data_IF_582289737062
#
_entry.id   IF_582289737062
#
_cell.length_a   1.000
_cell.length_b   1.000
_cell.length_c   1.000
_cell.angle_alpha   90.00
_cell.angle_beta   90.00
_cell.angle_gamma   90.00
#
_symmetry.space_group_name_H-M   'P 1'
#
loop_
_entity.id
_entity.type
_entity.pdbx_description
1 polymer ?
#
# COMPACT_ATOMS: atom_id res chain seq x y z
N UNK A 1 21.82 3.49 -10.98
CA UNK A 1 21.75 2.09 -10.12
C UNK A 1 21.33 1.01 -10.87
N UNK A 2 22.46 0.33 -10.16
CA UNK A 2 22.66 -0.97 -10.74
C UNK A 2 22.02 -2.01 -10.92
N UNK A 3 21.28 -2.98 -11.40
CA UNK A 3 20.05 -3.67 -11.66
C UNK A 3 20.23 -4.87 -10.05
N UNK A 4 21.09 -4.99 -9.35
CA UNK A 4 21.29 -6.02 -8.44
C UNK A 4 20.98 -4.86 -6.87
N UNK A 5 21.05 -3.85 -7.05
CA UNK A 5 20.68 -2.78 -6.30
C UNK A 5 19.24 -2.03 -6.20
N UNK A 6 18.71 -2.40 -7.43
CA UNK A 6 17.23 -2.06 -7.42
C UNK A 6 15.97 -3.50 -7.07
N UNK A 7 16.63 -4.57 -7.31
CA UNK A 7 16.60 -5.47 -6.58
C UNK A 7 15.76 -5.62 -5.12
N UNK A 8 16.65 -5.06 -4.44
CA UNK A 8 16.75 -4.96 -3.00
C UNK A 8 16.09 -3.44 -2.42
N UNK A 9 15.63 -2.36 -3.18
CA UNK A 9 15.86 -1.03 -2.77
C UNK A 9 14.34 -0.66 -3.06
N UNK A 10 14.52 -1.26 -5.00
CA UNK A 10 13.31 -0.59 -5.55
C UNK A 10 12.29 -0.85 -4.81
N UNK A 11 11.09 0.59 -4.88
CA UNK A 11 9.73 0.59 -3.99
C UNK A 11 9.01 0.49 -2.76
N UNK A 12 10.62 0.52 -1.76
CA UNK A 12 10.29 0.56 -0.60
C UNK A 12 11.44 1.29 0.01
N UNK A 13 11.35 2.89 0.56
CA UNK A 13 12.20 3.34 1.21
C UNK A 13 12.05 3.89 2.36
N UNK A 14 12.73 3.25 3.60
CA UNK A 14 11.65 3.54 4.72
C UNK A 14 12.49 4.88 5.40
N UNK A 15 11.95 5.69 5.98
CA UNK A 15 12.42 6.88 6.57
C UNK A 15 12.70 6.96 7.94
N UNK A 16 12.90 7.75 8.74
CA UNK A 16 13.18 7.50 10.51
C UNK A 16 12.03 7.21 11.25
N UNK A 17 11.77 6.18 11.89
CA UNK A 17 10.86 5.55 12.76
C UNK A 17 9.99 4.49 12.07
N UNK A 18 10.76 4.05 10.28
CA UNK A 18 9.68 3.34 9.77
C UNK A 18 10.90 2.20 9.74
N UNK A 19 9.88 0.84 9.76
CA UNK A 19 10.42 -0.14 9.38
C UNK A 19 11.32 -0.39 8.34
N UNK A 20 12.52 -1.22 8.89
CA UNK A 20 13.38 -1.50 7.70
C UNK A 20 13.14 -2.19 6.40
N UNK A 21 12.52 -3.42 7.16
CA UNK A 21 12.00 -4.49 5.76
C UNK A 21 10.36 -4.08 5.83
N UNK A 22 9.98 -4.44 4.07
CA UNK A 22 8.89 -3.82 3.85
C UNK A 22 7.28 -4.96 4.88
N UNK A 23 6.21 -4.22 5.46
CA UNK A 23 5.67 -4.67 6.11
C UNK A 23 4.85 -6.03 4.70
N UNK A 24 4.23 -7.41 5.60
CA UNK A 24 3.01 -7.73 5.65
C UNK A 24 1.98 -7.68 6.00
N UNK A 25 1.12 -7.16 4.90
CA UNK A 25 -0.55 -6.56 4.93
C UNK A 25 -1.17 -7.64 4.99
N UNK A 26 -1.56 -8.68 6.42
CA UNK A 26 -2.03 -9.75 6.57
C UNK A 26 -3.79 -9.25 6.56
N UNK A 27 -4.43 -8.43 5.68
CA UNK A 27 -5.62 -8.25 6.13
C UNK A 27 -6.16 -8.47 4.95
N UNK A 28 -8.20 -8.97 5.60
CA UNK A 28 -9.13 -9.03 4.50
C UNK A 28 -10.08 -8.06 3.96
N UNK A 29 -9.18 -6.38 4.46
CA UNK A 29 -10.53 -5.94 4.11
C UNK A 29 -9.77 -4.42 4.88
N UNK A 30 -10.15 -3.37 4.61
CA UNK A 30 -9.78 -2.10 4.67
C UNK A 30 -10.92 -1.25 5.77
N UNK A 31 -10.25 -0.14 6.39
CA UNK A 31 -11.45 0.30 7.30
C UNK A 31 -11.23 1.93 6.33
N UNK A 32 -12.36 2.07 6.43
CA UNK A 32 -13.37 3.51 5.71
C UNK A 32 -13.83 4.45 6.90
N UNK A 33 -13.27 5.69 6.66
CA UNK A 33 -13.88 6.44 7.76
C UNK A 33 -15.23 7.37 7.26
N UNK A 34 -15.87 6.93 6.12
CA UNK A 34 -17.42 7.17 5.64
C UNK A 34 -17.77 6.46 4.66
N UNK A 35 -19.29 6.43 5.04
CA UNK A 35 -20.02 5.72 3.44
C UNK A 35 -19.81 5.87 2.21
N UNK A 36 -19.70 7.30 1.96
CA UNK A 36 -19.33 7.65 0.65
C UNK A 36 -17.84 7.34 -0.03
N UNK A 37 -17.08 7.13 1.21
CA UNK A 37 -15.70 6.80 0.39
C UNK A 37 -15.68 5.15 0.19
N UNK A 38 -16.50 4.06 0.94
CA UNK A 38 -16.61 2.98 0.48
C UNK A 38 -17.29 2.57 -1.00
N UNK A 39 -18.28 3.87 -1.10
CA UNK A 39 -19.56 3.85 -2.15
C UNK A 39 -18.25 4.10 -3.39
N UNK A 40 -17.57 5.22 -3.46
CA UNK A 40 -16.55 5.54 -4.73
C UNK A 40 -15.70 4.49 -5.10
N UNK A 41 -15.03 3.70 -4.04
CA UNK A 41 -14.15 2.93 -4.51
C UNK A 41 -14.76 1.80 -5.40
N UNK A 42 -16.69 1.53 -5.28
CA UNK A 42 -17.32 0.41 -6.28
C UNK A 42 -17.18 1.21 -7.60
N UNK A 43 -17.26 2.93 -7.75
CA UNK A 43 -17.19 3.32 -9.10
C UNK A 43 -15.93 3.77 -9.64
N UNK A 44 -14.93 3.73 -8.75
CA UNK A 44 -13.19 3.55 -9.23
C UNK A 44 -12.34 2.86 -7.83
N UNK A 45 -11.97 1.16 -8.51
CA UNK A 45 -11.08 0.69 -7.89
C UNK A 45 -10.13 1.01 -7.57
N UNK A 46 -9.42 1.92 -8.20
CA UNK A 46 -8.44 2.90 -7.82
C UNK A 46 -7.85 3.09 -6.47
N UNK A 47 -8.91 3.52 -6.02
CA UNK A 47 -9.11 4.41 -5.09
C UNK A 47 -8.91 3.50 -3.72
N UNK A 48 -8.98 2.45 -3.70
CA UNK A 48 -8.21 1.44 -2.27
C UNK A 48 -7.97 0.34 -2.70
N UNK A 49 -7.61 -0.62 -1.80
CA UNK A 49 -7.59 -2.17 -2.05
C UNK A 49 -8.52 -2.93 -2.08
N UNK A 50 -9.55 -2.80 -3.24
CA UNK A 50 -10.30 -3.79 -3.08
C UNK A 50 -10.46 -3.96 -4.30
N UNK A 51 -10.40 -5.56 -4.53
CA UNK A 51 -10.47 -6.66 -5.48
C UNK A 51 -8.99 -6.52 -6.49
#
# INVERSE_FOLDING_TARGET
MRDETKCLHLGYEPKNSEPRVMPIVQSITYVYDSTEDVAAVFDDPMKSLIY
#
